data_IF_385868670212
#
_entry.id   IF_385868670212
#
_cell.length_a   1.000
_cell.length_b   1.000
_cell.length_c   1.000
_cell.angle_alpha   90.00
_cell.angle_beta   90.00
_cell.angle_gamma   90.00
#
_symmetry.space_group_name_H-M   'P 1'
#
loop_
_entity.id
_entity.type
_entity.pdbx_description
1 polymer ?
#
# COMPACT_ATOMS: atom_id res chain seq x y z
N UNK A 1 11.40 -0.15 -11.64
CA UNK A 1 10.22 0.99 -10.09
C UNK A 1 11.24 0.52 -9.47
N UNK A 2 10.57 -0.18 -8.65
CA UNK A 2 11.30 -1.04 -7.02
C UNK A 2 12.08 -2.10 -7.56
N UNK A 3 13.26 -2.36 -7.13
CA UNK A 3 14.62 -3.15 -7.16
C UNK A 3 14.61 -3.65 -5.88
N UNK A 4 14.65 -5.02 -5.26
CA UNK A 4 14.50 -5.66 -4.17
C UNK A 4 15.97 -6.32 -3.63
N UNK A 5 16.76 -6.75 -3.37
CA UNK A 5 17.69 -7.38 -3.80
C UNK A 5 18.40 -8.23 -2.43
N UNK A 6 18.18 -9.32 -1.89
CA UNK A 6 18.15 -10.03 -0.85
C UNK A 6 18.05 -9.65 0.39
N UNK A 7 16.70 -9.02 0.99
CA UNK A 7 16.25 -7.93 1.76
C UNK A 7 16.09 -8.96 3.26
N UNK A 8 16.36 -8.55 4.08
CA UNK A 8 16.59 -9.38 5.13
C UNK A 8 15.79 -8.49 6.51
N UNK A 9 15.31 -8.44 7.20
CA UNK A 9 14.89 -8.19 8.10
C UNK A 9 14.27 -8.76 9.71
N UNK A 10 15.49 -8.06 10.85
CA UNK A 10 15.22 -8.90 12.28
C UNK A 10 14.60 -8.04 13.19
N UNK A 11 14.18 -8.06 14.05
CA UNK A 11 13.91 -7.69 15.08
C UNK A 11 14.19 -8.50 16.75
N UNK A 12 15.72 -8.24 17.00
CA UNK A 12 16.72 -8.81 17.83
C UNK A 12 17.04 -10.01 17.07
N UNK A 13 16.34 -10.86 18.17
CA UNK A 13 16.82 -12.15 17.12
C UNK A 13 15.79 -13.22 16.18
N UNK A 14 14.96 -12.49 16.40
CA UNK A 14 13.76 -12.87 15.37
C UNK A 14 13.93 -12.59 13.66
N UNK A 15 14.32 -13.32 13.37
CA UNK A 15 14.31 -13.32 11.84
C UNK A 15 12.85 -13.09 11.04
N UNK A 16 12.64 -12.04 10.20
CA UNK A 16 10.95 -11.62 10.07
C UNK A 16 11.20 -11.90 8.59
N UNK A 17 12.23 -11.38 8.11
CA UNK A 17 12.67 -11.59 6.28
C UNK A 17 13.47 -11.66 6.09
N UNK A 18 13.77 -12.77 5.27
CA UNK A 18 15.48 -13.71 5.05
C UNK A 18 15.55 -14.43 3.30
N UNK A 19 16.03 -13.18 3.15
CA UNK A 19 16.70 -12.96 1.71
C UNK A 19 16.05 -12.51 1.01
N UNK A 20 15.23 -11.57 0.76
CA UNK A 20 14.28 -12.07 -0.68
C UNK A 20 14.40 -10.61 -1.76
N UNK A 21 14.90 -11.36 -2.91
CA UNK A 21 14.56 -11.07 -4.14
C UNK A 21 13.23 -10.40 -4.61
N UNK A 22 13.14 -9.10 -5.27
CA UNK A 22 11.86 -8.74 -5.56
C UNK A 22 12.09 -8.01 -7.01
N UNK A 23 11.54 -7.66 -8.04
CA UNK A 23 11.25 -6.58 -8.72
C UNK A 23 9.99 -6.55 -8.96
N UNK A 24 9.57 -5.12 -8.93
CA UNK A 24 8.12 -4.36 -9.33
C UNK A 24 8.60 -3.16 -10.30
N UNK A 25 7.74 -3.44 -11.14
CA UNK A 25 7.27 -2.90 -12.60
C UNK A 25 6.81 -1.56 -12.54
N UNK A 26 6.51 -0.60 -13.48
CA UNK A 26 5.73 0.56 -13.66
C UNK A 26 4.08 0.22 -14.23
N UNK A 27 3.17 0.32 -13.77
CA UNK A 27 1.85 -0.11 -13.81
C UNK A 27 1.39 -1.39 -13.40
N UNK A 28 2.46 -1.86 -12.64
CA UNK A 28 2.09 -3.22 -11.93
C UNK A 28 1.28 -3.54 -10.49
N UNK A 29 0.33 -4.41 -10.51
CA UNK A 29 -0.37 -4.46 -9.41
C UNK A 29 0.02 -5.82 -8.99
N UNK A 30 0.84 -5.53 -7.83
CA UNK A 30 1.70 -6.46 -6.79
C UNK A 30 0.96 -7.39 -5.49
N UNK A 31 0.33 -8.33 -5.49
CA UNK A 31 -1.26 -8.97 -4.73
C UNK A 31 0.24 -9.01 -3.56
N UNK A 32 0.34 -8.98 -2.09
CA UNK A 32 0.61 -10.20 -1.60
C UNK A 32 0.11 -10.74 -0.21
N UNK A 33 -0.17 -12.12 -0.46
CA UNK A 33 -0.67 -12.72 0.36
C UNK A 33 -0.18 -14.04 1.02
N UNK A 34 -0.18 -14.51 2.25
CA UNK A 34 0.16 -15.37 3.10
C UNK A 34 -0.56 -14.89 4.60
N UNK A 35 -0.01 -15.93 5.37
CA UNK A 35 -1.07 -16.06 7.26
C UNK A 35 -0.11 -15.14 7.70
N UNK A 36 -1.40 -14.77 8.38
CA UNK A 36 -0.75 -13.64 9.33
C UNK A 36 0.81 -14.02 10.56
N UNK A 37 2.01 -12.81 10.08
CA UNK A 37 2.95 -13.35 11.22
C UNK A 37 3.71 -13.69 9.74
N UNK A 38 3.59 -13.81 8.47
CA UNK A 38 4.75 -14.71 7.54
C UNK A 38 5.51 -13.44 6.97
N UNK A 39 5.79 -11.78 7.42
CA UNK A 39 6.37 -10.53 7.13
C UNK A 39 5.95 -9.94 5.99
N UNK A 40 4.65 -9.83 5.54
CA UNK A 40 3.89 -9.26 4.37
C UNK A 40 4.27 -8.00 4.87
N UNK A 41 4.03 -7.45 6.38
CA UNK A 41 3.83 -5.49 6.39
C UNK A 41 5.16 -5.45 6.78
N UNK A 42 5.78 -6.05 6.69
CA UNK A 42 7.28 -5.88 7.46
C UNK A 42 7.72 -5.60 5.91
N UNK A 43 8.00 -6.43 5.16
CA UNK A 43 7.77 -6.54 3.90
C UNK A 43 7.81 -5.34 3.31
N UNK A 44 6.57 -4.89 3.12
CA UNK A 44 5.85 -3.56 2.28
C UNK A 44 6.29 -2.24 3.01
N UNK A 45 6.54 -2.12 4.36
CA UNK A 45 7.24 -1.15 5.28
C UNK A 45 8.76 -0.95 4.72
N UNK A 46 9.81 -1.89 4.62
CA UNK A 46 10.70 -1.74 3.92
C UNK A 46 10.54 -1.17 2.81
N UNK A 47 10.14 -1.15 2.01
CA UNK A 47 9.79 -0.45 0.38
C UNK A 47 10.14 0.84 0.50
N UNK A 48 9.32 1.19 1.33
CA UNK A 48 9.51 2.92 2.18
C UNK A 48 10.64 3.42 2.65
N UNK A 49 11.29 2.38 3.43
CA UNK A 49 11.89 2.50 4.81
C UNK A 49 11.12 2.89 6.33
N UNK A 50 9.67 2.49 6.06
CA UNK A 50 9.22 2.50 7.21
C UNK A 50 9.38 2.03 8.14
N UNK A 51 9.91 0.44 7.72
CA UNK A 51 10.84 -0.70 8.44
C UNK A 51 12.27 -0.44 7.55
N UNK A 52 13.46 -0.03 8.48
CA UNK A 52 14.85 -0.10 7.92
C UNK A 52 15.18 -1.59 7.90
N UNK A 53 15.63 -2.37 6.48
CA UNK A 53 16.01 -3.59 6.95
C UNK A 53 17.28 -3.60 7.56
N UNK A 54 17.47 -5.12 7.71
CA UNK A 54 18.64 -5.65 8.68
C UNK A 54 19.95 -6.09 7.93
N UNK A 55 19.45 -6.41 6.16
CA UNK A 55 20.44 -6.30 4.85
C UNK A 55 19.66 -6.44 3.85
N UNK A 56 20.72 -6.48 2.90
CA UNK A 56 20.27 -6.65 1.59
C UNK A 56 20.08 -4.85 1.20
N UNK A 57 19.49 -4.43 -0.41
CA UNK A 57 19.76 -3.34 -0.58
C UNK A 57 17.84 -3.16 -1.43
N UNK A 58 17.55 -1.65 -1.02
CA UNK A 58 16.10 -1.42 -2.04
C UNK A 58 16.41 -0.25 -3.47
N UNK A 59 16.14 -0.42 -4.15
CA UNK A 59 16.26 0.82 -5.31
C UNK A 59 14.59 1.13 -5.56
N UNK A 60 14.24 2.86 -6.01
CA UNK A 60 13.89 3.13 -6.15
C UNK A 60 13.73 4.28 -7.14
N UNK A 61 13.06 3.92 -8.29
CA UNK A 61 13.57 4.79 -9.84
C UNK A 61 15.24 5.15 -9.64
N UNK A 62 15.97 3.71 -9.37
CA UNK A 62 17.39 4.14 -9.68
C UNK A 62 18.09 4.50 -8.78
N UNK A 63 17.83 4.80 -7.99
CA UNK A 63 18.20 5.36 -6.31
C UNK A 63 18.20 3.96 -5.38
N UNK A 64 19.16 3.72 -4.91
CA UNK A 64 19.11 2.98 -3.85
C UNK A 64 18.89 3.55 -2.59
N UNK A 65 17.60 3.25 -1.85
CA UNK A 65 17.07 3.93 -0.93
C UNK A 65 17.90 3.81 0.80
N UNK A 66 18.34 2.61 0.24
CA UNK A 66 19.00 1.56 1.46
C UNK A 66 20.53 2.61 1.90
N UNK A 67 20.84 3.54 0.75
CA UNK A 67 22.43 4.45 1.76
C UNK A 67 21.62 5.18 2.13
N UNK A 68 22.24 5.08 3.19
CA UNK A 68 21.92 6.63 4.07
C UNK A 68 22.51 7.64 4.07
N UNK A 69 23.10 7.35 2.78
CA UNK A 69 23.26 9.27 2.73
C UNK A 69 21.78 9.58 1.33
N UNK A 70 21.25 8.73 1.24
CA UNK A 70 19.74 9.35 0.81
C UNK A 70 19.18 9.81 1.21
N UNK A 71 18.49 11.07 0.43
CA UNK A 71 17.65 11.88 1.11
C UNK A 71 15.70 10.74 1.25
N UNK A 72 15.84 10.20 2.64
CA UNK A 72 14.48 9.16 2.43
C UNK A 72 12.94 10.46 2.11
N UNK A 73 13.14 11.17 2.91
CA UNK A 73 12.09 11.94 2.84
C UNK A 73 11.54 12.25 1.36
N UNK A 74 12.56 12.83 0.44
CA UNK A 74 12.07 12.78 -0.54
C UNK A 74 11.52 11.84 -1.65
N UNK A 75 11.99 10.62 -1.37
CA UNK A 75 11.66 9.36 -1.86
C UNK A 75 10.32 9.34 -1.46
N UNK A 76 10.05 9.33 -0.18
CA UNK A 76 8.56 9.14 0.54
C UNK A 76 7.44 9.89 -0.11
N UNK A 77 7.78 11.23 -0.81
CA UNK A 77 7.27 11.92 -1.55
C UNK A 77 6.39 11.62 -2.30
N UNK A 78 7.31 10.62 -3.16
CA UNK A 78 6.58 9.52 -4.39
C UNK A 78 6.22 8.69 -4.26
N UNK A 79 6.00 7.98 -3.14
CA UNK A 79 5.33 6.68 -2.73
C UNK A 79 4.56 7.18 -1.62
N UNK A 80 3.00 6.48 -2.12
CA UNK A 80 1.88 6.53 -1.14
C UNK A 80 1.82 5.68 0.18
N UNK A 81 0.85 5.83 0.88
CA UNK A 81 1.01 4.81 1.87
C UNK A 81 -0.19 5.14 2.45
N UNK A 82 -0.58 3.77 2.70
CA UNK A 82 -2.23 3.71 3.49
C UNK A 82 -2.27 2.08 4.10
N UNK A 83 -2.45 2.61 4.98
CA UNK A 83 -2.12 1.71 6.42
C UNK A 83 -3.62 1.04 6.99
N UNK A 84 -3.47 0.01 7.76
CA UNK A 84 -4.87 -0.83 8.28
C UNK A 84 -5.08 0.44 9.20
N UNK A 85 -4.88 1.16 9.57
CA UNK A 85 -5.28 2.55 10.66
C UNK A 85 -4.87 3.41 9.75
N UNK A 86 -6.33 4.23 9.43
CA UNK A 86 -6.39 5.38 8.60
C UNK A 86 -5.49 6.70 9.12
N UNK A 87 -4.66 6.27 9.74
CA UNK A 87 -3.63 7.77 10.08
C UNK A 87 -4.00 9.17 10.37
N UNK A 88 -5.24 9.36 10.11
CA UNK A 88 -5.82 10.75 9.53
C UNK A 88 -5.18 11.73 11.08
N UNK A 89 -5.14 12.96 11.04
CA UNK A 89 -4.82 13.98 11.87
C UNK A 89 -6.20 14.84 12.80
N UNK A 90 -6.53 14.12 13.54
CA UNK A 90 -8.19 14.34 14.41
C UNK A 90 -8.08 15.33 14.84
N UNK A 91 -7.39 16.47 14.37
CA UNK A 91 -7.26 17.74 14.49
C UNK A 91 -6.97 18.95 13.74
N UNK A 92 -7.49 18.14 12.68
CA UNK A 92 -7.65 19.16 11.25
C UNK A 92 -8.62 18.18 10.46
N UNK A 93 -9.55 19.37 9.67
CA UNK A 93 -10.46 19.07 8.69
C UNK A 93 -9.89 18.08 7.98
N UNK A 94 -10.98 17.31 6.89
CA UNK A 94 -10.84 16.35 5.93
C UNK A 94 -10.32 17.18 4.33
N UNK A 95 -10.06 18.47 4.37
CA UNK A 95 -9.56 19.04 3.37
C UNK A 95 -8.33 19.72 4.37
N UNK A 96 -7.82 19.65 5.22
CA UNK A 96 -6.48 20.23 5.76
C UNK A 96 -6.09 19.10 5.88
N UNK A 97 -6.81 17.60 5.94
CA UNK A 97 -5.53 16.45 6.13
C UNK A 97 -4.87 15.97 4.92
N UNK A 98 -5.77 16.28 3.42
CA UNK A 98 -5.23 15.88 1.90
C UNK A 98 -4.38 17.48 1.93
N UNK A 99 -4.46 18.66 1.96
CA UNK A 99 -3.85 19.67 1.50
C UNK A 99 -2.47 19.66 2.36
N UNK A 100 -2.26 19.17 3.65
CA UNK A 100 -1.29 19.44 4.63
C UNK A 100 0.35 19.57 4.21
N UNK A 101 0.57 17.84 3.29
CA UNK A 101 1.27 17.44 2.72
C UNK A 101 2.03 18.00 1.50
N UNK A 102 0.93 18.29 0.44
CA UNK A 102 1.93 18.51 -0.93
C UNK A 102 1.67 20.04 -0.80
N UNK A 103 1.32 21.03 0.24
CA UNK A 103 1.74 22.34 0.74
C UNK A 103 3.47 22.68 1.41
N UNK A 104 3.45 21.65 2.11
CA UNK A 104 4.57 21.61 3.59
C UNK A 104 5.79 21.37 2.54
N UNK A 105 5.68 20.60 1.42
CA UNK A 105 6.05 20.13 0.65
C UNK A 105 6.63 20.81 -0.52
N UNK A 106 6.16 21.58 -0.47
CA UNK A 106 6.19 22.80 -1.88
C UNK A 106 5.93 21.87 -2.71
N UNK A 107 4.94 21.13 -2.77
CA UNK A 107 4.66 20.23 -4.55
C UNK A 107 3.32 21.43 -5.12
N UNK A 108 2.64 21.80 -4.13
CA UNK A 108 1.83 22.65 -4.69
C UNK A 108 1.74 24.20 -3.64
N UNK A 109 0.60 24.96 -4.21
CA UNK A 109 0.78 26.15 -3.48
C UNK A 109 -0.91 25.82 -3.08
N UNK A 110 -1.68 26.05 -1.77
CA UNK A 110 -2.66 26.38 -1.20
C UNK A 110 -3.71 26.43 -2.03
N UNK A 111 -3.66 26.90 -3.15
CA UNK A 111 -4.91 27.41 -3.94
C UNK A 111 -4.82 25.89 -4.74
N UNK A 112 -3.76 25.88 -4.96
CA UNK A 112 -3.95 24.60 -6.07
C UNK A 112 -4.22 23.28 -5.27
N UNK A 113 -3.84 23.13 -3.71
CA UNK A 113 -3.91 22.11 -3.34
C UNK A 113 -5.40 22.30 -2.64
N UNK A 114 -5.41 22.73 -2.80
CA UNK A 114 -7.66 22.81 -2.46
C UNK A 114 -8.48 22.74 -3.50
N UNK A 115 -8.09 23.21 -4.59
CA UNK A 115 -8.42 22.32 -5.92
C UNK A 115 -7.70 21.08 -6.21
N UNK A 116 -7.34 20.51 -5.54
CA UNK A 116 -6.73 19.40 -6.08
C UNK A 116 -7.71 18.47 -4.70
N UNK A 117 -7.19 19.02 -3.83
CA UNK A 117 -8.30 18.49 -2.22
C UNK A 117 -9.38 17.97 -3.14
N UNK A 118 -10.33 19.28 -3.49
CA UNK A 118 -12.00 19.11 -3.96
C UNK A 118 -12.30 18.53 -4.70
N UNK A 119 -11.29 17.83 -6.37
CA UNK A 119 -11.07 16.71 -7.08
C UNK A 119 -11.14 15.82 -6.64
N UNK A 120 -10.43 15.24 -5.90
CA UNK A 120 -9.73 14.08 -5.09
C UNK A 120 -11.22 13.73 -4.08
N UNK A 121 -11.74 14.66 -3.44
CA UNK A 121 -12.95 14.29 -2.31
C UNK A 121 -14.27 14.16 -3.21
N UNK A 122 -14.48 14.54 -4.36
CA UNK A 122 -15.40 14.57 -5.53
C UNK A 122 -15.47 13.30 -5.91
N UNK A 123 -14.17 12.27 -6.17
CA UNK A 123 -14.19 11.02 -6.44
C UNK A 123 -14.34 10.21 -5.78
N UNK A 124 -14.11 10.13 -4.60
CA UNK A 124 -14.43 9.34 -3.59
C UNK A 124 -16.02 9.80 -2.88
N UNK A 125 -16.43 10.52 -3.71
CA UNK A 125 -18.42 10.95 -3.16
C UNK A 125 -18.50 11.55 -1.70
N UNK A 126 -16.98 12.21 -1.26
CA UNK A 126 -16.93 12.81 -0.02
C UNK A 126 -16.70 14.17 0.00
N UNK A 127 -17.35 15.40 -1.06
CA UNK A 127 -17.05 16.30 -0.89
C UNK A 127 -17.79 16.90 0.09
N UNK A 128 -19.08 16.66 0.55
CA UNK A 128 -19.68 17.25 2.03
C UNK A 128 -18.95 17.05 3.23
N UNK A 129 -18.02 16.33 3.24
CA UNK A 129 -17.04 15.99 4.64
C UNK A 129 -16.05 16.93 4.18
N UNK A 130 -16.18 17.74 3.31
CA UNK A 130 -14.64 18.42 3.37
C UNK A 130 -14.11 19.37 4.74
N UNK A 131 -15.26 20.10 5.14
CA UNK A 131 -14.60 20.43 6.71
C UNK A 131 -15.12 19.88 7.73
N UNK A 132 -14.84 18.51 7.73
CA UNK A 132 -15.72 17.88 8.64
C UNK A 132 -14.29 17.69 9.83
N UNK A 133 -14.24 16.89 10.20
CA UNK A 133 -13.20 16.42 11.27
C UNK A 133 -13.36 14.83 11.35
N UNK A 134 -11.83 13.67 11.80
CA UNK A 134 -12.22 12.94 11.17
C UNK A 134 -13.19 12.00 12.29
N UNK A 135 -13.03 12.18 13.21
CA UNK A 135 -14.26 11.64 14.58
C UNK A 135 -15.49 11.69 14.13
N UNK A 136 -16.07 12.44 13.18
CA UNK A 136 -17.51 12.51 12.50
C UNK A 136 -17.67 11.63 11.34
N UNK A 137 -17.03 10.90 10.80
CA UNK A 137 -16.54 9.81 9.62
C UNK A 137 -16.94 8.11 9.87
N UNK A 138 -17.13 7.55 9.71
CA UNK A 138 -17.32 6.23 9.56
C UNK A 138 -15.79 6.06 8.46
N UNK A 139 -15.89 4.17 9.72
CA UNK A 139 -14.19 3.68 9.07
C UNK A 139 -14.32 3.48 7.55
N UNK A 140 -15.16 3.57 6.73
CA UNK A 140 -14.86 3.42 5.04
C UNK A 140 -14.50 4.72 4.92
N UNK A 141 -15.50 5.75 5.18
CA UNK A 141 -15.33 7.29 4.84
C UNK A 141 -13.49 7.37 5.20
N UNK A 142 -13.09 6.97 6.38
CA UNK A 142 -11.89 7.32 6.88
C UNK A 142 -10.86 7.40 5.92
N UNK A 143 -11.09 5.47 5.79
CA UNK A 143 -9.91 5.10 4.61
C UNK A 143 -10.35 5.48 3.54
N UNK A 144 -10.88 5.82 2.76
CA UNK A 144 -11.16 6.71 1.38
C UNK A 144 -10.44 8.20 1.28
N UNK A 145 -10.44 8.79 2.58
CA UNK A 145 -9.91 10.29 2.67
C UNK A 145 -8.09 9.66 2.80
N UNK A 146 -7.90 8.60 3.51
CA UNK A 146 -6.59 8.07 3.87
C UNK A 146 -5.91 7.93 2.19
N UNK A 147 -6.62 7.27 1.62
CA UNK A 147 -6.31 6.93 -0.05
C UNK A 147 -5.92 7.97 -0.50
N UNK A 148 -7.21 9.38 -0.67
CA UNK A 148 -7.22 10.46 -1.62
C UNK A 148 -6.02 11.32 -0.58
N UNK A 149 -5.67 11.45 0.28
CA UNK A 149 -4.71 12.09 1.29
C UNK A 149 -3.36 11.41 0.42
N UNK A 150 -3.15 10.27 0.33
CA UNK A 150 -1.65 9.84 -0.57
C UNK A 150 -1.84 10.46 -1.85
N UNK A 151 -2.82 10.26 -2.80
CA UNK A 151 -3.15 10.28 -3.96
C UNK A 151 -2.76 11.74 -3.91
N UNK A 152 -3.20 13.02 -2.96
CA UNK A 152 -2.75 14.08 -3.02
C UNK A 152 -1.22 14.64 -3.28
N UNK A 153 -0.19 13.68 -3.26
CA UNK A 153 1.18 13.71 -3.43
C UNK A 153 1.39 13.68 -4.69
N UNK A 154 0.71 13.03 -5.74
CA UNK A 154 0.80 12.35 -6.81
C UNK A 154 1.82 11.35 -6.98
N UNK A 155 1.84 10.51 -5.91
CA UNK A 155 2.83 9.50 -5.73
C UNK A 155 3.06 8.69 -7.46
N UNK A 156 4.13 7.83 -7.44
CA UNK A 156 4.28 6.99 -8.77
C UNK A 156 3.90 5.78 -8.48
N UNK A 157 4.13 5.06 -6.87
CA UNK A 157 3.46 3.88 -6.26
C UNK A 157 2.46 4.05 -5.21
N UNK A 158 1.58 3.32 -5.04
CA UNK A 158 0.82 3.17 -3.45
C UNK A 158 0.95 1.97 -3.31
N UNK A 159 1.30 1.97 -1.87
CA UNK A 159 1.46 0.72 -0.59
C UNK A 159 0.17 0.41 0.15
N UNK A 160 -0.46 -0.68 0.26
CA UNK A 160 -1.85 -0.67 0.84
C UNK A 160 -1.08 -1.97 1.84
N UNK A 161 -1.11 -1.53 3.21
CA UNK A 161 -1.06 -2.40 4.45
C UNK A 161 -2.28 -2.51 4.83
N UNK A 162 -3.37 -3.97 4.05
CA UNK A 162 -4.18 -4.57 4.65
C UNK A 162 -5.10 -3.27 5.03
N UNK A 163 -5.35 -3.03 4.10
CA UNK A 163 -6.31 -1.42 4.25
C UNK A 163 -7.62 -1.70 4.22
N UNK A 164 -8.54 -2.34 4.62
CA UNK A 164 -10.02 -3.18 4.77
C UNK A 164 -9.76 -3.58 6.06
N UNK A 165 -8.94 -3.98 6.84
CA UNK A 165 -8.85 -4.89 7.93
C UNK A 165 -9.45 -4.85 9.09
N UNK A 166 -9.67 -3.12 8.70
CA UNK A 166 -10.23 -2.43 10.52
C UNK A 166 -11.60 -1.62 9.83
N UNK A 167 -12.41 -2.67 8.86
CA UNK A 167 -13.48 -2.09 8.36
C UNK A 167 -13.83 -2.86 9.09
N UNK A 168 -15.38 -2.86 8.84
CA UNK A 168 -16.87 -3.68 8.89
C UNK A 168 -17.37 -4.24 7.82
N UNK A 169 -17.53 -4.99 7.28
CA UNK A 169 -17.69 -5.54 6.22
C UNK A 169 -18.63 -4.98 5.17
N UNK A 170 -19.61 -4.39 5.45
CA UNK A 170 -20.46 -3.30 4.92
C UNK A 170 -19.48 -2.27 4.22
N UNK A 171 -18.50 -1.87 4.38
CA UNK A 171 -17.81 -1.01 4.05
C UNK A 171 -16.52 -1.23 2.96
N UNK A 172 -16.09 -2.37 3.08
CA UNK A 172 -15.20 -3.04 2.20
C UNK A 172 -15.35 -2.58 0.89
N UNK A 173 -16.62 -3.18 0.47
CA UNK A 173 -16.53 -2.86 -1.30
C UNK A 173 -16.51 -1.50 -1.68
N UNK A 174 -16.70 -0.34 -0.89
CA UNK A 174 -16.70 1.07 -1.37
C UNK A 174 -15.14 1.39 -1.19
N UNK A 175 -14.09 0.70 -0.28
CA UNK A 175 -12.92 0.96 -0.19
C UNK A 175 -11.68 0.55 -1.46
N UNK A 176 -12.43 -1.11 -1.55
CA UNK A 176 -12.06 -1.84 -3.20
C UNK A 176 -12.35 -1.17 -4.36
N UNK A 177 -13.71 -0.21 -4.15
CA UNK A 177 -13.81 -0.14 -5.51
C UNK A 177 -13.00 1.19 -6.28
N UNK A 178 -12.37 1.89 -4.80
CA UNK A 178 -11.38 3.35 -4.95
C UNK A 178 -9.97 2.52 -5.69
N UNK A 179 -9.98 1.68 -5.06
CA UNK A 179 -8.43 0.66 -5.52
C UNK A 179 -8.80 0.24 -6.72
N UNK A 180 -9.81 -0.61 -7.21
CA UNK A 180 -9.85 -0.96 -8.55
C UNK A 180 -9.85 0.25 -9.44
N UNK A 181 -10.17 1.18 -9.18
CA UNK A 181 -10.79 2.38 -10.28
C UNK A 181 -9.09 2.79 -10.30
N UNK A 182 -8.22 2.94 -8.98
CA UNK A 182 -6.51 3.29 -9.52
C UNK A 182 -6.03 2.27 -10.52
N UNK A 183 -6.39 0.87 -9.80
CA UNK A 183 -6.13 0.26 -10.92
C UNK A 183 -5.90 0.16 -12.21
N UNK A 184 -7.31 0.22 -12.57
CA UNK A 184 -7.61 0.60 -14.17
C UNK A 184 -7.16 1.94 -14.80
N UNK A 185 -6.51 3.18 -14.07
CA UNK A 185 -6.14 4.30 -14.07
C UNK A 185 -4.38 3.85 -14.44
N UNK A 186 -3.93 2.53 -14.01
CA UNK A 186 -2.72 2.44 -14.32
C UNK A 186 -1.50 2.33 -13.02
N UNK A 187 -2.11 2.90 -12.08
CA UNK A 187 -1.22 3.10 -11.00
C UNK A 187 -0.87 1.95 -11.01
N UNK A 188 0.95 1.92 -10.21
CA UNK A 188 1.58 0.69 -9.77
C UNK A 188 1.22 0.58 -7.99
N UNK A 189 0.72 -0.68 -7.73
CA UNK A 189 0.28 -0.60 -6.73
C UNK A 189 1.15 -2.15 -5.91
N UNK A 190 1.34 -2.13 -4.37
CA UNK A 190 1.78 -2.68 -3.83
C UNK A 190 0.79 -3.18 -2.65
N UNK A 191 0.07 -4.37 -2.82
CA UNK A 191 -1.05 -4.49 -1.89
C UNK A 191 -1.04 -5.66 -0.72
N UNK A 192 -0.77 -5.20 0.31
CA UNK A 192 -1.10 -6.37 1.24
C UNK A 192 -2.34 -6.50 1.64
N UNK A 193 -2.86 -7.70 1.90
CA UNK A 193 -4.76 -7.76 1.78
C UNK A 193 -4.74 -9.39 1.88
N UNK A 194 -6.21 -9.77 2.64
CA UNK A 194 -7.01 -11.02 2.71
C UNK A 194 -8.28 -10.96 1.93
N UNK A 195 -8.24 -9.92 1.10
CA UNK A 195 -9.44 -9.99 0.41
C UNK A 195 -9.17 -10.30 -1.45
N UNK A 196 -9.69 -11.93 -0.92
CA UNK A 196 -9.12 -12.84 -2.14
C UNK A 196 -9.83 -12.59 -3.70
N UNK A 197 -10.97 -11.93 -3.54
CA UNK A 197 -11.54 -11.48 -4.93
C UNK A 197 -11.32 -10.49 -5.16
N UNK A 198 -10.62 -9.16 -4.94
CA UNK A 198 -9.95 -8.32 -5.07
C UNK A 198 -8.31 -8.42 -5.79
N UNK A 199 -7.64 -9.56 -5.33
CA UNK A 199 -6.24 -10.07 -5.51
C UNK A 199 -6.79 -10.77 -6.66
N UNK A 200 -7.41 -11.46 -7.42
CA UNK A 200 -7.84 -12.17 -8.33
C UNK A 200 -8.38 -10.99 -9.63
N UNK A 201 -9.04 -10.06 -9.36
CA UNK A 201 -9.60 -9.45 -10.52
C UNK A 201 -8.59 -7.92 -10.72
N UNK A 202 -7.83 -7.29 -9.59
CA UNK A 202 -6.97 -6.88 -9.49
C UNK A 202 -5.54 -6.96 -9.87
N UNK A 203 -5.20 -8.05 -9.46
CA UNK A 203 -3.57 -8.40 -9.56
C UNK A 203 -3.18 -8.71 -10.85
N UNK A 204 -2.32 -8.21 -11.03
CA UNK A 204 -1.13 -8.46 -12.09
C UNK A 204 -0.64 -9.49 -11.52
N UNK A 205 0.13 -9.68 -10.32
CA UNK A 205 0.91 -10.67 -9.72
C UNK A 205 0.89 -10.72 -8.62
N UNK A 206 0.56 -12.00 -8.02
CA UNK A 206 0.26 -12.66 -6.66
C UNK A 206 1.66 -13.23 -6.60
N UNK A 207 2.27 -12.86 -5.20
CA UNK A 207 3.20 -13.22 -4.03
C UNK A 207 3.14 -13.96 -3.44
N UNK A 208 3.14 -15.11 -3.25
CA UNK A 208 3.03 -15.94 -1.35
C UNK A 208 4.03 -16.06 -0.72
N UNK A 209 3.38 -15.07 0.60
CA UNK A 209 4.61 -15.23 1.82
C UNK A 209 4.33 -16.12 2.55
N UNK A 210 5.37 -16.81 3.20
CA UNK A 210 5.09 -17.82 4.23
C UNK A 210 6.68 -17.94 4.99
N UNK A 211 7.02 -17.74 6.29
CA UNK A 211 8.10 -17.64 7.02
C UNK A 211 9.03 -16.71 6.61
N UNK A 212 8.56 -15.54 6.33
CA UNK A 212 9.76 -14.45 5.85
C UNK A 212 10.36 -14.46 3.96
N UNK A 213 9.78 -15.45 3.87
CA UNK A 213 10.33 -15.90 1.93
C UNK A 213 8.72 -15.57 1.10
N UNK A 214 9.13 -15.51 0.28
CA UNK A 214 7.98 -15.79 -0.92
C UNK A 214 8.36 -17.05 -1.48
N UNK A 215 7.01 -18.06 -0.98
CA UNK A 215 7.24 -19.41 -1.72
C UNK A 215 6.88 -19.06 -3.20
N UNK A 216 5.88 -18.83 -3.46
CA UNK A 216 5.11 -18.92 -4.88
C UNK A 216 4.79 -17.38 -5.46
N UNK A 217 5.29 -17.42 -6.78
CA UNK A 217 4.64 -15.95 -7.56
C UNK A 217 4.35 -16.82 -8.63
N UNK A 218 3.01 -16.38 -9.22
CA UNK A 218 2.30 -16.34 -10.23
C UNK A 218 1.28 -15.07 -10.92
N UNK A 219 0.76 -15.55 -11.88
CA UNK A 219 -0.55 -14.56 -12.84
C UNK A 219 -1.95 -15.15 -11.52
N UNK A 220 -2.43 -13.92 -11.28
CA UNK A 220 -3.82 -14.67 -10.26
C UNK A 220 -4.58 -15.60 -10.90
N UNK A 221 -4.91 -15.91 -12.19
CA UNK A 221 -5.25 -17.11 -12.30
C UNK A 221 -4.67 -18.37 -12.39
N UNK A 222 -3.42 -18.11 -12.88
CA UNK A 222 -2.47 -19.78 -12.53
C UNK A 222 -1.87 -20.06 -11.02
N UNK A 223 -2.27 -18.91 -9.90
CA UNK A 223 -2.20 -18.67 -8.69
C UNK A 223 -3.19 -19.15 -7.93
N UNK A 224 -4.51 -18.94 -7.82
CA UNK A 224 -5.69 -19.41 -7.68
C UNK A 224 -6.30 -20.13 -8.28
N UNK A 225 -6.30 -21.00 -9.33
CA UNK A 225 -6.85 -22.30 -10.11
C UNK A 225 -6.02 -23.51 -10.08
N UNK A 226 -4.41 -23.16 -9.78
CA UNK A 226 -3.80 -23.86 -10.07
C UNK A 226 -2.02 -23.71 -9.35
N UNK A 227 -2.11 -23.09 -7.79
CA UNK A 227 -1.28 -23.19 -6.80
C UNK A 227 -0.47 -24.14 -6.87
N UNK A 228 0.73 -24.39 -6.79
CA UNK A 228 2.01 -25.14 -7.19
C UNK A 228 2.92 -25.90 -5.84
N UNK A 229 2.97 -24.62 -5.28
CA UNK A 229 3.60 -24.58 -3.46
C UNK A 229 2.34 -25.70 -2.60
N UNK A 230 2.87 -26.73 -1.73
CA UNK A 230 2.34 -27.39 -1.04
C UNK A 230 1.31 -26.39 -0.04
N UNK A 231 2.44 -25.26 0.27
CA UNK A 231 2.33 -24.39 1.70
C UNK A 231 0.49 -23.12 1.39
N UNK A 232 0.54 -23.13 -0.57
CA UNK A 232 -0.17 -22.21 -1.13
C UNK A 232 -1.34 -23.15 -1.06
N UNK A 233 -1.16 -24.29 -1.69
CA UNK A 233 -2.05 -24.93 -1.39
C UNK A 233 -2.97 -25.29 -0.15
N UNK A 234 -2.65 -25.33 0.67
CA UNK A 234 -2.95 -25.10 2.49
C UNK A 234 -3.46 -24.19 2.66
N UNK A 235 -2.99 -22.83 2.39
CA UNK A 235 -3.43 -21.35 2.71
C UNK A 235 -4.56 -21.43 1.84
N UNK A 236 -5.10 -21.68 0.88
CA UNK A 236 -6.10 -21.34 -0.07
C UNK A 236 -7.17 -21.83 0.20
N UNK A 237 -6.84 -23.61 0.15
CA UNK A 237 -7.97 -24.23 0.97
C UNK A 237 -8.25 -24.17 2.38
N UNK A 238 -7.96 -23.30 2.96
CA UNK A 238 -8.66 -22.43 3.95
C UNK A 238 -9.25 -21.36 4.18
N UNK A 239 -8.67 -20.56 3.26
CA UNK A 239 -9.59 -19.38 2.70
C UNK A 239 -10.17 -19.00 1.60
N UNK A 240 -10.33 -19.82 0.83
CA UNK A 240 -11.86 -20.02 -0.32
C UNK A 240 -12.35 -21.20 -0.31
#
# INVERSE_FOLDING_TARGET
MIDVKNLSKSFGDHLVLDGIDQHIYPGEKVVVLGPSGSGKSTFLRCLNLLETPTGGSITFEGTEITDPKVNIDQVRQQMGMVSQHFNLFPNMTIRKNITLAPVRTGLMKQEEADETATALLKRVDLLDKADAYPNQLSGGQKQRIAIVRALAMKPKVMLFDEPTSALDPEMVGEVLDVMKELAREGMTMVVVTHEMGFAREVGSRVLFMDGGKILEENEPHAFFDHPQHPRTQLFLSKVL
#
